data_IF_842750211866
#
_entry.id   IF_842750211866
#
_cell.length_a   1.000
_cell.length_b   1.000
_cell.length_c   1.000
_cell.angle_alpha   90.00
_cell.angle_beta   90.00
_cell.angle_gamma   90.00
#
_symmetry.space_group_name_H-M   'P 1'
#
loop_
_entity.id
_entity.type
_entity.pdbx_description
1 polymer ?
#
# COMPACT_ATOMS: atom_id res chain seq x y z
N UNK A 1 15.62 13.11 -23.74
CA UNK A 1 14.52 12.78 -24.71
C UNK A 1 13.95 11.86 -24.52
N UNK A 2 14.83 10.28 -23.78
CA UNK A 2 13.96 9.25 -23.37
C UNK A 2 13.40 9.08 -22.45
N UNK A 3 13.33 10.14 -21.18
CA UNK A 3 12.33 9.89 -19.91
C UNK A 3 11.09 10.55 -20.17
N UNK A 4 10.66 11.13 -21.16
CA UNK A 4 9.00 11.58 -21.11
C UNK A 4 8.02 10.46 -21.56
N UNK A 5 8.68 9.14 -22.14
CA UNK A 5 8.29 7.85 -22.47
C UNK A 5 8.11 6.89 -21.59
N UNK A 6 9.13 6.94 -20.77
CA UNK A 6 9.31 6.39 -19.63
C UNK A 6 7.86 6.91 -17.99
N UNK A 7 7.98 8.23 -18.10
CA UNK A 7 6.97 9.01 -17.44
C UNK A 7 5.64 8.28 -17.88
N UNK A 8 5.21 8.00 -19.09
CA UNK A 8 3.65 7.44 -19.32
C UNK A 8 3.19 6.34 -19.07
N UNK A 9 4.67 5.50 -18.76
CA UNK A 9 4.47 3.97 -18.14
C UNK A 9 5.22 4.19 -16.98
N UNK A 10 4.54 4.85 -16.12
CA UNK A 10 5.23 4.89 -14.88
C UNK A 10 3.57 5.11 -14.33
N UNK A 11 3.87 3.58 -13.06
CA UNK A 11 2.52 3.56 -12.09
C UNK A 11 2.84 4.82 -11.11
N UNK A 12 2.40 5.97 -11.18
CA UNK A 12 1.88 7.13 -10.73
C UNK A 12 1.31 6.59 -9.19
N UNK A 13 1.53 6.13 -8.25
CA UNK A 13 1.17 5.96 -6.54
C UNK A 13 1.08 6.85 -5.39
N UNK A 14 0.51 7.03 -4.74
CA UNK A 14 -0.07 7.67 -3.88
C UNK A 14 -0.48 6.53 -2.43
N UNK A 15 0.23 6.42 -1.31
CA UNK A 15 0.04 5.89 -0.23
C UNK A 15 -0.43 6.94 1.14
N UNK A 16 -1.76 6.53 1.45
CA UNK A 16 -1.66 6.76 3.09
C UNK A 16 -1.56 6.25 4.12
N UNK A 17 -0.81 6.41 4.98
CA UNK A 17 -0.50 5.65 5.72
C UNK A 17 -1.27 5.61 7.36
N UNK A 18 -2.59 6.12 7.48
CA UNK A 18 -3.33 6.51 8.41
C UNK A 18 -3.12 5.43 10.00
N UNK A 19 -3.19 6.28 10.91
CA UNK A 19 -3.26 4.91 12.04
C UNK A 19 -4.27 3.78 12.22
N UNK A 20 -5.54 4.50 11.31
CA UNK A 20 -6.79 3.53 11.52
C UNK A 20 -6.54 2.60 10.27
N UNK A 21 -6.42 3.32 9.11
CA UNK A 21 -5.92 2.77 7.86
C UNK A 21 -5.26 2.81 6.94
N UNK A 22 -4.62 2.00 6.15
CA UNK A 22 -3.43 2.49 4.91
C UNK A 22 -4.57 2.25 3.56
N UNK A 23 -4.34 3.29 2.62
CA UNK A 23 -4.62 3.26 1.57
C UNK A 23 -4.00 3.50 0.48
N UNK A 24 -4.51 2.69 -0.86
CA UNK A 24 -3.30 2.73 -2.01
C UNK A 24 -4.11 3.60 -2.59
N UNK A 25 -3.48 4.89 -3.80
CA UNK A 25 -4.18 5.33 -4.96
C UNK A 25 -3.27 5.08 -5.82
N UNK A 26 -3.62 4.49 -7.16
CA UNK A 26 -2.79 4.57 -7.98
C UNK A 26 -3.54 4.93 -9.48
N UNK A 27 -3.05 6.39 -10.36
CA UNK A 27 -3.16 7.42 -10.79
C UNK A 27 -4.26 6.68 -11.82
N UNK A 28 -5.50 7.26 -12.62
CA UNK A 28 -5.90 6.21 -13.78
C UNK A 28 -7.02 4.84 -12.99
N UNK A 29 -6.69 4.51 -12.09
CA UNK A 29 -7.13 3.34 -11.56
C UNK A 29 -7.93 3.43 -10.17
N UNK A 30 -7.74 4.66 -9.35
CA UNK A 30 -8.21 5.12 -8.48
C UNK A 30 -7.34 4.80 -7.29
N UNK A 31 -8.26 4.04 -5.92
CA UNK A 31 -8.06 3.44 -4.74
C UNK A 31 -7.94 2.08 -5.16
N UNK A 32 -7.05 1.70 -5.29
CA UNK A 32 -6.55 0.36 -5.13
C UNK A 32 -6.00 -0.86 -4.08
N UNK A 33 -6.09 -0.08 -2.93
CA UNK A 33 -6.02 -0.93 -1.58
C UNK A 33 -6.79 -0.15 -0.30
N UNK A 34 -7.64 -0.52 0.11
CA UNK A 34 -7.82 0.12 1.58
C UNK A 34 -8.30 -1.08 2.60
N UNK A 35 -7.11 -0.94 3.64
CA UNK A 35 -7.23 -2.29 4.61
C UNK A 35 -6.54 -1.42 5.89
N UNK A 36 -7.69 -1.77 7.00
CA UNK A 36 -7.06 -1.88 8.60
C UNK A 36 -5.21 -1.45 8.52
N UNK A 37 -4.89 -0.06 9.52
CA UNK A 37 -3.24 -0.65 9.48
C UNK A 37 -3.07 -0.97 10.25
N UNK A 38 -3.03 -2.34 10.99
CA UNK A 38 -2.99 -3.32 11.58
C UNK A 38 -2.01 -4.45 11.31
N UNK A 39 -1.33 -5.31 11.63
CA UNK A 39 0.04 -6.55 11.22
C UNK A 39 -0.35 -7.20 12.68
N UNK A 40 -0.62 -8.51 12.55
CA UNK A 40 -0.59 -9.63 13.28
C UNK A 40 0.52 -10.15 13.38
N UNK A 41 0.98 -10.35 14.62
CA UNK A 41 2.99 -10.70 14.67
C UNK A 41 3.03 -11.92 15.76
N UNK A 42 3.42 -12.99 15.76
CA UNK A 42 4.06 -13.74 16.69
C UNK A 42 5.12 -13.36 17.63
N UNK A 43 4.80 -13.27 18.99
CA UNK A 43 5.43 -12.84 19.88
C UNK A 43 7.15 -13.38 20.07
N UNK A 44 7.51 -12.67 20.57
CA UNK A 44 8.83 -12.97 20.77
C UNK A 44 10.11 -13.23 19.63
N UNK A 45 9.22 -13.74 18.08
CA UNK A 45 9.78 -13.59 16.88
C UNK A 45 9.76 -12.64 16.14
N UNK A 46 8.59 -11.71 16.14
CA UNK A 46 8.28 -10.92 15.46
C UNK A 46 7.84 -11.27 14.26
N UNK A 47 7.69 -12.56 13.55
CA UNK A 47 6.85 -13.00 12.51
C UNK A 47 5.45 -12.35 12.29
N UNK A 48 5.55 -11.71 10.91
CA UNK A 48 4.41 -11.64 10.59
C UNK A 48 3.38 -13.01 10.23
N UNK A 49 1.80 -12.89 10.92
CA UNK A 49 1.02 -13.28 10.57
C UNK A 49 -0.26 -13.60 9.74
N UNK A 50 -0.54 -12.18 9.82
CA UNK A 50 -1.44 -11.85 8.93
C UNK A 50 -1.51 -9.96 8.72
N UNK A 51 -2.27 -9.41 7.75
CA UNK A 51 -1.95 -8.27 7.88
C UNK A 51 -3.74 -7.82 7.38
N UNK A 52 -4.13 -6.24 7.40
CA UNK A 52 -5.10 -5.66 6.94
C UNK A 52 -6.48 -6.31 8.05
N UNK A 53 -7.30 -6.62 7.29
CA UNK A 53 -8.85 -7.23 8.16
C UNK A 53 -8.17 -8.76 8.58
N UNK A 54 -7.48 -9.22 8.13
CA UNK A 54 -7.26 -10.73 8.50
C UNK A 54 -5.96 -10.65 9.56
N UNK A 55 -5.80 -9.64 10.10
CA UNK A 55 -4.83 -9.63 11.16
C UNK A 55 -5.09 -9.43 12.09
#
# INVERSE_FOLDING_TARGET
>A
MFSSIYGLFSNDMGIDLGTANTLVHVKGQGIVLSEPSVVAVQSGTGKVLAVGHEA
#
